data_IF_793449668890
#
_entry.id   IF_793449668890
#
_cell.length_a   1.000
_cell.length_b   1.000
_cell.length_c   1.000
_cell.angle_alpha   90.00
_cell.angle_beta   90.00
_cell.angle_gamma   90.00
#
_symmetry.space_group_name_H-M   'P 1'
#
loop_
_entity.id
_entity.type
_entity.pdbx_description
1 polymer ?
#
# COMPACT_ATOMS: atom_id res chain seq x y z
N UNK A 1 -2.82 5.99 -8.66
CA UNK A 1 -3.17 4.83 -9.30
C UNK A 1 -3.93 4.16 -10.35
N UNK A 2 -3.73 4.90 -11.31
CA UNK A 2 -4.57 4.69 -12.12
C UNK A 2 -4.39 3.42 -12.88
N UNK A 3 -5.89 3.05 -13.73
CA UNK A 3 -7.05 4.33 -13.83
C UNK A 3 -8.02 3.09 -12.71
N UNK A 4 -7.50 2.49 -11.53
CA UNK A 4 -8.55 2.27 -10.58
C UNK A 4 -8.83 3.59 -9.64
N UNK A 5 -7.70 4.07 -9.30
CA UNK A 5 -7.96 5.19 -8.42
C UNK A 5 -7.06 6.49 -9.28
N UNK A 6 -7.98 7.89 -9.34
CA UNK A 6 -8.05 8.86 -9.60
C UNK A 6 -7.77 10.23 -8.80
N UNK A 7 -6.95 10.81 -8.92
CA UNK A 7 -6.33 12.09 -7.50
C UNK A 7 -7.52 12.64 -7.29
N UNK A 8 -7.65 12.72 -5.79
CA UNK A 8 -9.23 13.24 -5.18
C UNK A 8 -9.87 12.42 -5.28
N UNK A 9 -9.98 10.98 -5.33
CA UNK A 9 -10.88 9.73 -5.29
C UNK A 9 -11.03 9.60 -3.97
N UNK A 10 -11.95 9.30 -3.29
CA UNK A 10 -11.66 9.03 -1.48
C UNK A 10 -12.03 7.50 -1.34
N UNK A 11 -11.21 6.97 -0.63
CA UNK A 11 -11.18 5.32 -0.28
C UNK A 11 -11.87 5.00 1.42
N UNK A 12 -12.19 3.99 1.99
CA UNK A 12 -12.64 3.55 2.75
C UNK A 12 -11.44 2.52 3.61
N UNK A 13 -10.99 2.75 4.41
CA UNK A 13 -9.67 2.17 5.18
C UNK A 13 -10.01 1.33 6.42
N UNK A 14 -9.78 -0.09 6.32
CA UNK A 14 -9.92 -0.75 7.65
C UNK A 14 -8.48 -0.59 8.30
N UNK A 15 -8.17 0.34 9.42
CA UNK A 15 -7.14 0.27 9.76
C UNK A 15 -6.50 -0.65 10.90
N UNK A 16 -7.19 -1.61 11.01
CA UNK A 16 -7.27 -2.55 11.59
C UNK A 16 -6.62 -4.27 11.05
N UNK A 17 -6.70 -4.08 10.34
CA UNK A 17 -6.69 -4.90 9.06
C UNK A 17 -5.23 -6.13 9.26
N UNK A 18 -4.30 -4.96 9.61
CA UNK A 18 -3.17 -5.33 9.95
C UNK A 18 -2.21 -5.62 11.54
N UNK A 19 -2.89 -5.03 12.54
CA UNK A 19 -2.49 -4.86 13.53
C UNK A 19 -2.27 -6.52 14.31
N UNK A 20 -3.16 -7.16 14.52
CA UNK A 20 -3.03 -8.83 14.69
C UNK A 20 -1.84 -9.66 14.41
N UNK A 21 -1.37 -10.02 14.69
CA UNK A 21 -0.30 -11.12 14.34
C UNK A 21 -0.43 -11.95 13.12
N UNK A 22 -1.57 -12.55 13.13
CA UNK A 22 -2.49 -13.39 11.90
C UNK A 22 -2.79 -12.71 10.91
N UNK A 23 -2.98 -11.58 10.97
CA UNK A 23 -3.40 -10.35 9.78
C UNK A 23 -2.44 -10.05 9.40
N UNK A 24 -1.60 -10.78 8.28
CA UNK A 24 -0.38 -10.29 7.17
C UNK A 24 -1.19 -9.93 6.09
N UNK A 25 -0.88 -8.67 5.45
CA UNK A 25 -1.22 -8.19 4.42
C UNK A 25 -0.93 -9.90 3.38
N UNK A 26 -1.56 -9.92 2.29
CA UNK A 26 -1.75 -10.52 1.25
C UNK A 26 -1.50 -9.89 0.08
N UNK A 27 -1.06 -11.09 -0.84
CA UNK A 27 -0.74 -10.39 -2.47
C UNK A 27 -2.61 -10.14 -2.96
N UNK A 28 -2.20 -8.82 -3.39
CA UNK A 28 -3.04 -8.23 -4.10
C UNK A 28 -3.83 -7.43 -2.93
N UNK A 29 -4.06 -7.43 -1.90
CA UNK A 29 -4.61 -6.34 -0.99
C UNK A 29 -4.29 -4.63 -1.63
N UNK A 30 -4.88 -3.97 -1.64
CA UNK A 30 -4.91 -2.55 -1.87
C UNK A 30 -4.27 -1.87 -0.26
N UNK A 31 -3.29 -1.20 -0.07
CA UNK A 31 -2.49 -0.93 1.13
C UNK A 31 -2.57 0.69 1.16
N UNK A 32 -2.54 1.33 2.09
CA UNK A 32 -2.31 2.63 2.80
C UNK A 32 -0.34 2.20 3.66
N UNK A 33 0.24 2.79 2.94
CA UNK A 33 1.72 2.60 3.07
C UNK A 33 2.47 4.07 3.83
N UNK A 34 2.98 4.44 4.83
CA UNK A 34 4.17 5.69 5.15
C UNK A 34 4.94 5.06 4.11
N UNK A 35 5.55 6.28 3.68
CA UNK A 35 7.04 6.21 2.28
C UNK A 35 8.00 6.10 2.92
N UNK A 36 9.26 4.89 2.93
CA UNK A 36 9.92 4.57 3.89
C UNK A 36 11.26 5.79 4.26
N UNK A 37 11.20 6.76 2.89
CA UNK A 37 12.34 7.43 3.12
C UNK A 37 11.97 8.82 3.06
N UNK A 38 10.07 9.27 3.39
CA UNK A 38 10.04 10.29 3.24
C UNK A 38 8.76 10.55 4.61
N UNK A 39 9.19 11.17 5.55
CA UNK A 39 8.34 11.08 6.52
C UNK A 39 6.92 11.94 6.22
N UNK A 40 6.01 11.66 7.17
CA UNK A 40 4.81 11.97 6.59
C UNK A 40 3.62 11.62 5.32
N UNK A 41 4.64 11.34 3.94
CA UNK A 41 4.12 11.24 3.00
C UNK A 41 3.52 9.69 3.09
N UNK A 42 2.19 9.95 2.34
CA UNK A 42 1.36 8.24 2.64
C UNK A 42 1.03 7.86 1.27
N UNK A 43 1.01 6.63 1.07
CA UNK A 43 0.94 6.38 -0.50
C UNK A 43 -0.11 5.14 -0.23
N UNK A 44 -0.97 4.93 -1.65
CA UNK A 44 -1.87 4.07 -1.78
C UNK A 44 -1.42 3.04 -2.84
N UNK A 45 -0.77 1.67 -2.78
CA UNK A 45 -0.18 0.68 -3.57
C UNK A 45 -0.91 -0.80 -3.31
N UNK A 46 -0.67 -1.78 -4.22
CA UNK A 46 -1.11 -3.13 -4.31
C UNK A 46 0.12 -3.65 -3.52
N UNK A 47 -0.29 -4.99 -2.80
CA UNK A 47 1.15 -6.03 -2.61
C UNK A 47 1.59 -6.71 -3.46
N UNK A 48 2.36 -6.87 -4.28
CA UNK A 48 3.20 -7.58 -5.10
C UNK A 48 3.29 -9.21 -4.83
N UNK A 49 4.36 -9.04 -3.61
CA UNK A 49 4.82 -10.20 -3.31
C UNK A 49 5.22 -9.30 -1.61
N UNK A 50 5.92 -10.44 -0.64
CA UNK A 50 6.62 -10.05 0.61
C UNK A 50 7.81 -11.01 0.72
N UNK A 51 8.68 -10.66 1.19
CA UNK A 51 10.16 -11.54 1.68
C UNK A 51 10.35 -10.99 3.20
N UNK A 52 11.14 -11.75 3.51
CA UNK A 52 11.70 -11.36 5.23
C UNK A 52 11.58 -9.88 5.55
N UNK A 53 12.50 -9.66 4.34
CA UNK A 53 12.67 -7.84 4.88
C UNK A 53 11.37 -7.18 4.79
N UNK A 54 9.98 -7.32 4.13
CA UNK A 54 8.95 -6.53 4.55
C UNK A 54 7.74 -6.76 2.73
N UNK A 55 7.27 -6.20 2.51
CA UNK A 55 6.01 -6.26 1.57
C UNK A 55 6.74 -5.52 0.42
N UNK A 56 7.03 -5.98 -1.07
CA UNK A 56 6.92 -5.06 -2.41
C UNK A 56 5.66 -4.21 -2.71
N UNK A 57 5.46 -3.29 -2.69
CA UNK A 57 4.12 -2.37 -2.65
C UNK A 57 4.35 -1.82 -4.14
N UNK A 58 3.35 -1.98 -5.26
CA UNK A 58 3.55 -1.91 -6.63
C UNK A 58 2.07 -0.92 -6.81
N UNK A 59 2.28 0.09 -7.83
CA UNK A 59 1.07 0.74 -8.51
C UNK A 59 0.92 0.53 -9.85
N UNK A 60 -0.55 0.57 -10.06
CA UNK A 60 -1.30 0.16 -11.23
C UNK A 60 -0.54 0.91 -12.43
N UNK A 61 0.01 2.06 -12.21
CA UNK A 61 0.72 3.12 -13.80
C UNK A 61 1.91 2.47 -13.40
N UNK A 62 2.87 2.01 -14.21
CA UNK A 62 4.45 2.18 -13.94
C UNK A 62 5.27 2.94 -14.19
N UNK A 63 4.58 3.53 -15.21
CA UNK A 63 5.31 4.71 -15.48
C UNK A 63 5.34 6.14 -14.98
N UNK A 64 4.31 6.08 -13.94
CA UNK A 64 4.00 7.52 -13.00
C UNK A 64 3.99 7.05 -11.36
N UNK A 65 4.55 5.63 -11.45
CA UNK A 65 3.81 4.94 -9.94
C UNK A 65 5.44 4.97 -9.50
N UNK A 66 5.73 6.04 -8.19
CA UNK A 66 6.43 5.86 -7.48
C UNK A 66 6.61 4.74 -6.37
N UNK A 67 7.16 3.64 -6.40
CA UNK A 67 6.62 2.02 -5.45
C UNK A 67 8.35 1.23 -5.38
N UNK A 68 7.71 0.28 -5.09
CA UNK A 68 8.88 -0.34 -4.08
C UNK A 68 9.85 -0.91 -5.61
N UNK A 69 9.89 -0.46 -6.64
CA UNK A 69 10.59 -0.66 -7.72
C UNK A 69 11.66 0.48 -7.44
N UNK A 70 11.56 1.50 -6.35
CA UNK A 70 12.37 2.39 -6.67
C UNK A 70 13.76 2.54 -4.94
N UNK A 71 12.19 2.56 -3.87
CA UNK A 71 12.44 2.43 -2.43
C UNK A 71 12.54 1.10 -1.99
N UNK A 72 12.26 -0.24 -2.57
CA UNK A 72 12.66 -1.44 -1.92
C UNK A 72 11.37 -1.83 -1.12
N UNK A 73 11.67 -2.91 -0.22
CA UNK A 73 10.30 -3.39 0.20
C UNK A 73 10.67 -2.21 1.67
N UNK A 74 8.51 -2.74 1.76
CA UNK A 74 7.98 -1.47 3.21
C UNK A 74 7.89 -2.55 4.38
N UNK A 75 8.55 -2.38 5.15
CA UNK A 75 7.95 -3.03 6.98
C UNK A 75 6.76 -3.57 7.47
N UNK A 76 6.46 -4.39 7.45
CA UNK A 76 5.26 -4.36 8.74
C UNK A 76 4.51 -2.63 9.26
N UNK A 77 5.36 -1.65 9.57
CA UNK A 77 5.18 -0.67 11.01
C UNK A 77 4.91 0.20 9.64
N UNK A 78 5.15 0.27 8.63
CA UNK A 78 4.73 1.04 7.79
C UNK A 78 3.42 0.81 7.06
N UNK A 79 2.66 0.09 7.36
CA UNK A 79 1.51 -0.59 6.87
C UNK A 79 0.49 0.06 7.56
N UNK A 80 -0.52 1.54 7.21
CA UNK A 80 -1.55 1.66 7.96
C UNK A 80 -2.88 1.39 8.38
N UNK A 81 -3.12 0.41 7.27
CA UNK A 81 -4.13 -0.82 6.88
C UNK A 81 -4.73 -0.93 5.54
N UNK A 82 -6.01 -1.89 5.40
CA UNK A 82 -6.32 -1.95 3.65
C UNK A 82 -7.13 -1.45 3.60
N UNK A 83 -7.22 -0.67 1.71
CA UNK A 83 -8.30 -0.03 1.43
C UNK A 83 -9.68 -1.25 1.26
N UNK A 84 -10.66 -1.07 2.07
CA UNK A 84 -11.96 -1.98 1.57
C UNK A 84 -12.23 -1.58 0.70
N UNK A 85 -12.67 -0.18 0.57
CA UNK A 85 -13.85 0.25 -0.56
C UNK A 85 -12.73 1.65 -1.58
N UNK A 86 -13.59 1.89 -2.68
CA UNK A 86 -13.73 3.31 -2.64
C UNK A 86 -14.91 3.98 -3.23
N UNK A 87 -15.01 5.42 -3.15
CA UNK A 87 -16.15 5.78 -3.07
C UNK A 87 -16.42 6.28 -5.03
N UNK A 88 -17.69 6.27 -5.20
CA UNK A 88 -17.83 6.33 -6.86
C UNK A 88 -17.14 8.10 -7.36
#
# INVERSE_FOLDING_TARGET
MLPLLFPGQEVLVDPTAYRRPTGAPRLGDLVIAYHPYRPGLRLIKYVAWHTEAGYFLQGLNPAESSDSREFGPVTREHLLGQVVCRFP
#
